data_IF_802248652636
#
_entry.id   IF_802248652636
#
_cell.length_a   1.000
_cell.length_b   1.000
_cell.length_c   1.000
_cell.angle_alpha   90.00
_cell.angle_beta   90.00
_cell.angle_gamma   90.00
#
_symmetry.space_group_name_H-M   'P 1'
#
loop_
_entity.id
_entity.type
_entity.pdbx_description
1 polymer ?
#
# COMPACT_ATOMS: atom_id res chain seq x y z
N UNK A 1 2.97 4.39 -5.37
CA UNK A 1 1.73 4.56 -6.68
C UNK A 1 0.36 4.04 -6.18
N UNK A 2 -0.43 4.54 -5.79
CA UNK A 2 -1.93 3.76 -5.13
C UNK A 2 -2.82 3.95 -6.37
N UNK A 3 -3.77 3.30 -6.47
CA UNK A 3 -4.50 2.71 -7.55
C UNK A 3 -6.08 3.04 -6.91
N UNK A 4 -6.69 4.14 -7.24
CA UNK A 4 -7.95 4.59 -6.71
C UNK A 4 -9.15 3.81 -7.30
N UNK A 5 -8.85 2.54 -7.56
CA UNK A 5 -10.39 1.55 -7.89
C UNK A 5 -10.41 0.50 -6.65
N UNK A 6 -9.40 0.76 -5.94
CA UNK A 6 -9.24 0.04 -5.14
C UNK A 6 -9.09 1.14 -3.11
N UNK A 7 -10.61 1.32 -2.80
CA UNK A 7 -10.54 1.99 -1.81
C UNK A 7 -10.34 1.72 -0.06
N UNK A 8 -10.10 2.54 1.00
CA UNK A 8 -10.23 2.15 2.48
C UNK A 8 -11.32 3.43 2.68
N UNK A 9 -12.15 3.30 3.14
CA UNK A 9 -13.14 4.13 4.04
C UNK A 9 -13.39 3.60 5.64
N UNK A 10 -13.65 5.09 5.94
CA UNK A 10 -14.06 5.20 7.27
C UNK A 10 -15.27 6.15 7.75
N UNK A 11 -16.14 5.08 7.89
CA UNK A 11 -17.57 5.78 8.97
C UNK A 11 -17.09 6.36 10.09
N UNK A 12 -17.07 7.48 10.79
CA UNK A 12 -17.76 7.64 12.54
C UNK A 12 -18.45 8.23 12.55
N UNK A 13 -19.28 7.50 13.46
CA UNK A 13 -20.51 8.27 13.94
C UNK A 13 -20.87 8.36 15.10
N UNK A 14 -20.83 9.32 15.77
CA UNK A 14 -21.01 9.83 16.93
C UNK A 14 -22.62 9.53 17.92
N UNK A 15 -22.24 9.55 19.15
CA UNK A 15 -23.34 9.45 19.57
C UNK A 15 -23.60 7.73 19.96
N UNK A 16 -24.47 7.31 20.71
CA UNK A 16 -24.76 6.08 21.46
C UNK A 16 -24.88 5.39 22.89
N UNK A 17 -24.91 4.21 22.82
CA UNK A 17 -24.46 3.79 24.43
C UNK A 17 -23.25 3.33 24.76
N UNK A 18 -22.66 2.76 23.70
CA UNK A 18 -21.70 2.02 23.77
C UNK A 18 -20.98 2.48 22.67
N UNK A 19 -19.26 1.90 22.42
CA UNK A 19 -18.13 2.35 21.14
C UNK A 19 -18.82 0.99 20.69
N UNK A 20 -18.92 1.09 19.16
CA UNK A 20 -18.75 -0.18 18.19
C UNK A 20 -17.98 0.14 17.18
N UNK A 21 -17.47 -0.56 16.86
CA UNK A 21 -15.96 -0.98 16.17
C UNK A 21 -16.72 -2.36 14.74
N UNK A 22 -16.54 -1.95 13.65
CA UNK A 22 -17.17 -2.67 12.88
C UNK A 22 -16.10 -2.89 11.54
N UNK A 23 -15.76 -3.68 11.11
CA UNK A 23 -14.74 -4.39 9.87
C UNK A 23 -15.74 -5.01 9.07
N UNK A 24 -16.27 -4.35 7.85
CA UNK A 24 -16.99 -5.03 7.00
C UNK A 24 -15.72 -6.21 5.85
N UNK A 25 -14.86 -5.88 6.05
CA UNK A 25 -13.86 -6.74 4.92
C UNK A 25 -13.37 -7.72 5.52
N UNK A 26 -13.68 -8.03 6.90
CA UNK A 26 -13.16 -8.80 7.90
C UNK A 26 -14.28 -9.62 8.31
N UNK A 27 -15.42 -9.07 8.27
CA UNK A 27 -16.94 -9.74 9.02
C UNK A 27 -16.79 -9.72 10.69
N UNK A 28 -16.13 -8.88 11.49
CA UNK A 28 -15.60 -8.63 12.59
C UNK A 28 -16.30 -7.69 13.07
N UNK A 29 -17.04 -7.47 14.05
CA UNK A 29 -17.24 -6.33 15.20
C UNK A 29 -17.00 -6.89 16.51
N UNK A 30 -16.92 -5.78 17.57
CA UNK A 30 -16.48 -5.55 18.56
C UNK A 30 -17.91 -4.39 19.28
N UNK A 31 -18.06 -4.62 20.42
CA UNK A 31 -18.60 -3.33 20.95
C UNK A 31 -18.03 -3.63 22.47
N UNK A 32 -18.15 -2.26 23.13
CA UNK A 32 -17.68 -2.26 24.46
C UNK A 32 -17.91 -1.10 25.18
N UNK A 33 -18.73 -0.86 26.67
CA UNK A 33 -18.94 -0.03 27.25
C UNK A 33 -18.06 1.54 27.26
N UNK A 34 -16.96 1.23 27.41
CA UNK A 34 -15.74 2.36 27.69
C UNK A 34 -14.47 2.27 26.70
N UNK A 35 -13.78 3.35 26.42
CA UNK A 35 -12.53 3.16 26.07
C UNK A 35 -11.20 2.16 27.24
N UNK A 36 -11.82 1.59 28.44
CA UNK A 36 -11.13 0.42 28.70
C UNK A 36 -11.31 -1.07 28.43
N UNK A 37 -12.15 -0.90 27.34
CA UNK A 37 -12.37 -2.24 26.60
C UNK A 37 -11.80 -2.70 25.50
N UNK A 38 -10.69 -1.52 25.10
CA UNK A 38 -9.93 -1.11 24.16
C UNK A 38 -8.25 -2.19 24.31
N UNK A 39 -8.71 -3.62 24.68
CA UNK A 39 -7.71 -4.06 24.95
C UNK A 39 -7.22 -4.70 23.38
N UNK A 40 -6.00 -4.43 23.63
CA UNK A 40 -5.31 -5.10 21.93
C UNK A 40 -5.33 -6.90 21.57
N UNK A 41 -6.09 -7.58 21.35
CA UNK A 41 -6.09 -9.17 21.67
C UNK A 41 -6.09 -9.97 20.15
N UNK A 42 -5.57 -8.89 19.13
CA UNK A 42 -5.56 -9.52 17.80
C UNK A 42 -7.00 -9.61 16.96
N UNK A 43 -8.07 -8.89 17.71
CA UNK A 43 -9.38 -8.83 16.74
C UNK A 43 -9.30 -6.71 16.91
N UNK A 44 -9.71 -6.73 15.62
CA UNK A 44 -10.13 -5.03 15.75
C UNK A 44 -8.72 -4.20 16.03
N UNK A 45 -7.40 -4.59 16.38
CA UNK A 45 -6.80 -4.16 16.98
C UNK A 45 -6.35 -2.72 16.42
N UNK A 46 -6.56 -2.39 14.55
CA UNK A 46 -6.20 -1.69 14.40
C UNK A 46 -7.51 -0.21 14.92
N UNK A 47 -8.10 -0.93 14.98
CA UNK A 47 -9.42 0.14 15.31
C UNK A 47 -9.56 0.57 16.33
N UNK A 48 -9.36 -0.12 17.52
CA UNK A 48 -9.24 0.11 19.13
C UNK A 48 -7.77 0.82 19.32
N UNK A 49 -6.99 0.73 18.48
CA UNK A 49 -5.46 1.60 18.64
C UNK A 49 -5.58 3.39 18.28
N UNK A 50 -6.62 3.06 17.13
CA UNK A 50 -7.20 4.42 16.54
C UNK A 50 -7.26 5.51 17.54
N UNK A 51 -8.57 4.79 18.31
CA UNK A 51 -9.70 4.97 19.13
C UNK A 51 -9.07 5.49 20.12
N UNK A 52 -7.99 4.91 20.73
CA UNK A 52 -7.03 4.95 21.99
C UNK A 52 -6.05 6.41 21.84
N UNK A 53 -5.71 6.03 20.50
CA UNK A 53 -4.54 6.88 19.88
C UNK A 53 -5.62 8.88 19.99
N UNK A 54 -7.25 8.65 19.04
CA UNK A 54 -7.70 9.75 19.01
C UNK A 54 -8.94 9.54 19.81
N UNK A 55 -9.06 9.72 20.61
CA UNK A 55 -10.46 9.34 21.57
C UNK A 55 -11.52 10.48 21.19
N UNK A 56 -12.67 10.23 20.96
CA UNK A 56 -13.75 11.10 20.74
C UNK A 56 -14.72 11.21 22.45
N UNK A 57 -15.43 12.18 22.65
CA UNK A 57 -15.77 12.37 24.13
C UNK A 57 -17.25 11.70 24.43
N UNK A 58 -17.81 11.13 22.99
CA UNK A 58 -18.79 10.76 23.34
C UNK A 58 -18.80 9.04 22.51
N UNK A 59 -19.75 8.88 23.05
CA UNK A 59 -19.83 6.98 22.38
C UNK A 59 -20.05 6.84 21.14
N UNK A 60 -19.27 6.02 20.25
CA UNK A 60 -19.41 6.08 18.77
C UNK A 60 -19.35 4.94 17.83
N UNK A 61 -19.82 4.95 16.97
CA UNK A 61 -19.57 3.67 15.68
C UNK A 61 -18.50 4.14 14.86
N UNK A 62 -17.58 3.16 15.05
CA UNK A 62 -16.60 3.21 13.71
C UNK A 62 -16.57 2.22 12.83
N UNK A 63 -17.32 2.21 11.31
CA UNK A 63 -17.04 1.44 10.83
C UNK A 63 -16.31 1.30 9.27
N UNK A 64 -15.33 0.49 9.18
CA UNK A 64 -14.90 0.11 8.17
C UNK A 64 -14.57 -0.30 7.07
N UNK A 65 -14.48 0.36 5.79
CA UNK A 65 -14.71 -1.04 4.47
C UNK A 65 -13.07 -0.81 3.94
N UNK A 66 -12.74 -1.90 3.18
CA UNK A 66 -11.65 -1.65 2.37
C UNK A 66 -11.87 -2.60 1.39
N UNK A 67 -11.86 -1.91 -0.43
CA UNK A 67 -12.15 -2.85 -1.58
C UNK A 67 -11.19 -3.90 -1.97
N UNK A 68 -9.51 -3.39 -1.31
CA UNK A 68 -8.87 -4.78 -1.70
C UNK A 68 -8.54 -6.10 -0.83
N UNK A 69 -8.25 -7.02 -1.31
CA UNK A 69 -8.19 -8.20 -0.77
C UNK A 69 -7.19 -7.45 0.12
N UNK A 70 -7.39 -8.44 1.43
CA UNK A 70 -7.00 -8.41 3.10
C UNK A 70 -5.22 -9.33 2.41
N UNK A 71 -4.05 -8.84 2.37
CA UNK A 71 -2.89 -9.37 2.30
C UNK A 71 -2.28 -9.47 0.96
N UNK A 72 -3.06 -8.50 -0.31
CA UNK A 72 -2.98 -8.25 -1.38
C UNK A 72 -1.66 -7.70 -1.40
N UNK A 73 -1.08 -6.81 -0.72
CA UNK A 73 0.44 -6.27 -0.88
C UNK A 73 -0.19 -4.87 -1.41
N UNK A 74 -1.30 -4.41 -1.34
CA UNK A 74 -1.63 -3.23 -2.60
C UNK A 74 -1.71 -1.36 -1.13
N UNK A 75 -0.73 -2.02 -0.19
CA UNK A 75 -1.08 -0.86 0.58
C UNK A 75 -2.47 -0.77 1.67
N UNK A 76 -3.33 -1.83 1.68
CA UNK A 76 -4.81 -1.42 2.12
C UNK A 76 -4.59 -1.34 3.60
N UNK A 77 -3.72 -1.81 4.28
CA UNK A 77 -3.20 -1.24 5.79
C UNK A 77 -3.18 0.33 5.99
N UNK A 78 -1.97 0.49 5.41
CA UNK A 78 -1.56 2.15 5.47
C UNK A 78 -3.00 2.89 4.87
N UNK A 79 -3.53 2.71 3.49
CA UNK A 79 -4.68 3.29 3.23
C UNK A 79 -5.66 3.30 4.03
N UNK A 80 -6.04 2.50 5.37
CA UNK A 80 -6.81 2.16 6.47
C UNK A 80 -6.76 2.88 7.65
N UNK A 81 -5.22 2.90 8.13
CA UNK A 81 -4.67 3.66 8.77
C UNK A 81 -4.98 5.64 8.75
N UNK A 82 -4.66 5.52 7.35
CA UNK A 82 -4.56 7.36 7.14
C UNK A 82 -6.53 7.37 7.15
N UNK A 83 -7.37 6.62 6.24
CA UNK A 83 -8.60 7.05 6.84
C UNK A 83 -9.36 6.51 8.34
N UNK A 84 -9.16 6.42 9.09
CA UNK A 84 -8.75 6.43 10.07
C UNK A 84 -8.74 7.20 10.99
N UNK A 85 -7.50 8.03 10.99
CA UNK A 85 -6.85 9.52 11.12
C UNK A 85 -7.84 10.15 10.84
N UNK A 86 -7.84 10.83 9.79
CA UNK A 86 -8.45 11.69 8.98
C UNK A 86 -10.10 11.59 9.46
N UNK A 87 -11.19 10.10 9.67
CA UNK A 87 -12.31 10.63 10.11
C UNK A 87 -12.34 10.92 11.66
N UNK A 88 -11.32 10.35 12.41
CA UNK A 88 -11.65 10.75 13.64
C UNK A 88 -10.98 12.15 14.27
N UNK A 89 -10.15 12.52 13.53
CA UNK A 89 -9.71 14.13 13.45
C UNK A 89 -11.22 15.09 13.19
N UNK A 90 -11.48 14.25 11.51
CA UNK A 90 -12.82 15.08 11.78
C UNK A 90 -13.20 15.09 12.38
N UNK A 91 -14.25 14.18 13.26
CA UNK A 91 -15.11 13.72 14.37
C UNK A 91 -14.40 14.49 15.97
N UNK A 92 -13.38 14.80 15.88
CA UNK A 92 -12.94 15.96 17.00
C UNK A 92 -12.69 17.56 16.61
N UNK A 93 -13.64 18.09 15.29
CA UNK A 93 -13.47 18.93 14.99
C UNK A 93 -11.34 19.15 14.68
N UNK A 94 -11.08 18.74 14.72
CA UNK A 94 -9.41 19.00 14.23
C UNK A 94 -9.29 19.03 12.80
N UNK A 95 -8.60 19.42 12.30
CA UNK A 95 -7.76 19.75 11.08
C UNK A 95 -6.48 19.31 10.95
N UNK A 96 -6.02 18.40 10.16
CA UNK A 96 -5.06 17.79 9.85
C UNK A 96 -4.30 17.91 8.51
N UNK A 97 -3.21 18.70 7.83
CA UNK A 97 -2.99 18.51 6.91
C UNK A 97 -2.37 16.96 6.73
N UNK A 98 -2.50 16.72 5.07
CA UNK A 98 -2.08 14.85 4.13
C UNK A 98 -0.68 14.92 5.24
N UNK A 99 0.11 15.73 5.35
CA UNK A 99 1.46 15.29 5.76
C UNK A 99 1.14 14.96 7.42
N UNK A 100 0.48 15.75 7.85
CA UNK A 100 0.12 15.19 9.58
C UNK A 100 -0.51 13.72 9.59
N UNK A 101 -1.88 13.80 8.70
CA UNK A 101 -2.71 12.71 8.78
C UNK A 101 -1.67 11.25 8.42
N UNK A 102 -0.61 11.37 7.62
CA UNK A 102 0.60 10.30 7.11
C UNK A 102 1.21 10.23 8.23
N UNK A 103 2.13 10.89 9.45
CA UNK A 103 2.77 10.86 10.12
C UNK A 103 1.98 10.05 11.35
N UNK A 104 0.56 10.59 11.27
CA UNK A 104 -0.39 10.11 12.45
C UNK A 104 -0.64 8.94 12.20
N UNK A 105 -1.05 8.31 10.64
CA UNK A 105 -1.53 6.89 10.49
C UNK A 105 0.07 6.30 10.30
N UNK A 106 1.12 6.34 10.35
CA UNK A 106 2.19 5.85 10.66
C UNK A 106 2.68 5.30 11.93
N UNK A 107 2.58 6.34 12.86
CA UNK A 107 2.79 6.22 14.25
C UNK A 107 1.20 5.34 14.84
N UNK A 108 0.46 5.20 14.49
CA UNK A 108 -0.85 4.17 14.21
C UNK A 108 0.00 3.11 14.53
N UNK A 109 0.02 2.83 13.27
CA UNK A 109 -0.09 1.41 13.18
C UNK A 109 1.50 0.88 13.66
N UNK A 110 2.61 1.63 13.71
CA UNK A 110 3.82 0.82 14.19
C UNK A 110 4.19 1.22 15.62
N UNK A 111 3.53 2.04 16.42
CA UNK A 111 3.74 2.32 17.99
C UNK A 111 2.42 1.89 18.48
N UNK A 112 1.15 2.37 17.86
CA UNK A 112 -0.21 1.72 18.93
C UNK A 112 -0.61 0.56 18.55
N UNK A 113 -0.58 0.20 17.57
CA UNK A 113 -1.05 -1.31 16.93
C UNK A 113 -0.11 -2.51 16.98
N UNK A 114 1.15 -1.42 17.04
CA UNK A 114 3.17 -2.42 17.34
C UNK A 114 2.68 -3.48 15.87
N UNK A 115 2.34 -3.13 14.63
CA UNK A 115 2.37 -3.48 13.00
C UNK A 115 3.97 -3.02 12.57
N UNK A 116 4.48 -3.97 12.42
CA UNK A 116 6.05 -3.32 11.93
C UNK A 116 5.91 -3.05 10.44
N UNK A 117 6.01 -1.77 9.87
CA UNK A 117 6.35 -1.16 9.01
C UNK A 117 6.75 -0.18 8.33
N UNK A 118 6.75 0.51 7.67
CA UNK A 118 7.51 2.19 6.64
C UNK A 118 6.67 3.24 6.73
N UNK A 119 7.05 3.80 5.93
CA UNK A 119 6.10 5.18 6.21
C UNK A 119 5.67 5.50 4.85
N UNK A 120 5.68 4.61 3.65
CA UNK A 120 5.85 4.95 2.41
C UNK A 120 3.84 4.57 1.92
N UNK A 121 3.33 3.85 2.56
CA UNK A 121 1.87 3.71 1.76
C UNK A 121 1.18 4.21 2.65
N UNK A 122 1.29 5.23 3.79
CA UNK A 122 0.31 6.10 4.54
C UNK A 122 0.78 7.64 3.75
N UNK A 123 1.93 7.85 3.76
CA UNK A 123 1.94 8.75 3.07
C UNK A 123 1.55 8.99 1.46
N UNK A 124 1.62 7.92 0.39
CA UNK A 124 1.15 8.08 -0.81
C UNK A 124 0.12 7.84 -0.78
N UNK A 125 -0.99 7.06 0.39
CA UNK A 125 -2.46 7.39 0.59
C UNK A 125 -3.04 8.56 1.14
N UNK A 126 -2.30 9.37 2.05
CA UNK A 126 -2.92 10.78 2.55
C UNK A 126 -2.26 11.94 1.70
N UNK A 127 -1.53 11.74 1.02
CA UNK A 127 -0.95 12.84 -0.68
C UNK A 127 -1.68 12.48 -1.92
N UNK A 128 -1.84 11.43 -2.38
CA UNK A 128 -2.45 10.83 -3.54
C UNK A 128 -1.40 11.68 -4.50
N UNK A 129 -1.95 11.11 -5.90
CA UNK A 129 -1.19 11.46 -6.86
C UNK A 129 0.33 10.61 -7.64
N UNK A 130 1.47 11.50 -7.81
CA UNK A 130 2.36 10.94 -8.19
C UNK A 130 3.88 11.55 -7.14
N UNK A 131 4.11 10.61 -6.37
CA UNK A 131 5.42 11.17 -5.26
C UNK A 131 6.57 10.74 -5.49
N UNK A 132 7.49 11.42 -5.30
CA UNK A 132 8.95 11.34 -5.01
C UNK A 132 9.07 11.53 -3.32
N UNK A 133 9.06 10.23 -2.53
CA UNK A 133 9.05 10.17 -0.77
C UNK A 133 10.68 9.94 -1.07
N UNK A 134 11.62 10.73 0.35
CA UNK A 134 12.59 10.76 0.88
C UNK A 134 12.61 10.52 1.88
N UNK A 135 12.93 9.50 2.77
CA UNK A 135 12.93 9.07 3.98
C UNK A 135 14.12 9.37 4.64
N UNK A 136 14.55 10.19 5.82
CA UNK A 136 15.78 10.88 6.61
C UNK A 136 15.30 10.73 7.96
N UNK A 137 15.33 9.77 8.82
CA UNK A 137 14.32 9.46 9.90
C UNK A 137 15.24 10.93 11.08
N UNK A 138 14.45 11.58 11.65
CA UNK A 138 12.96 11.52 11.52
C UNK A 138 12.05 12.16 10.22
N UNK A 139 12.62 12.92 9.10
CA UNK A 139 11.88 13.43 8.46
C UNK A 139 11.45 12.88 6.97
N UNK A 140 10.84 13.31 6.81
CA UNK A 140 10.12 12.84 4.83
C UNK A 140 10.19 13.82 4.19
N UNK A 141 10.97 13.77 2.97
CA UNK A 141 10.83 14.80 1.96
C UNK A 141 9.75 14.60 0.86
N UNK A 142 9.29 15.31 0.42
CA UNK A 142 8.21 15.08 -0.48
C UNK A 142 8.37 16.18 -1.60
N UNK A 143 8.29 15.16 -2.66
CA UNK A 143 8.35 15.78 -3.89
C UNK A 143 7.61 15.30 -5.05
N UNK A 144 6.17 16.58 -5.33
CA UNK A 144 5.27 16.09 -6.04
C UNK A 144 5.88 15.85 -7.74
N UNK A 145 5.67 14.53 -8.40
CA UNK A 145 5.77 14.44 -9.53
C UNK A 145 4.75 14.75 -10.56
N UNK A 146 4.78 16.16 -11.67
CA UNK A 146 3.74 16.00 -12.26
C UNK A 146 4.22 15.56 -13.46
N UNK A 147 2.98 14.64 -13.82
CA UNK A 147 3.14 13.73 -15.42
C UNK A 147 2.23 14.72 -16.25
N UNK A 148 2.53 14.75 -17.77
CA UNK A 148 1.81 14.52 -18.61
C UNK A 148 -0.11 14.46 -18.48
N UNK A 149 -0.95 14.28 -18.73
CA UNK A 149 -2.38 13.58 -18.50
C UNK A 149 -2.39 12.77 -19.61
N UNK A 150 -1.56 13.23 -20.53
CA UNK A 150 -1.95 11.98 -21.81
C UNK A 150 -0.83 10.64 -21.17
N UNK A 151 0.16 10.99 -21.31
CA UNK A 151 1.01 10.01 -20.53
C UNK A 151 0.35 9.42 -19.63
N UNK A 152 -0.08 10.04 -18.11
CA UNK A 152 -0.80 9.50 -17.49
C UNK A 152 -2.11 8.63 -18.09
N UNK A 153 -2.94 9.32 -18.90
CA UNK A 153 -4.04 8.43 -19.09
C UNK A 153 -3.27 6.70 -20.12
N UNK A 154 -2.58 7.26 -20.74
CA UNK A 154 -2.14 5.81 -21.18
C UNK A 154 -0.84 4.93 -20.48
N UNK A 155 -0.05 5.47 -19.89
CA UNK A 155 0.23 4.61 -18.92
C UNK A 155 -0.96 3.72 -17.84
N UNK A 156 -1.52 4.34 -17.21
CA UNK A 156 -3.02 3.72 -16.83
C UNK A 156 -3.84 2.75 -17.04
N UNK A 157 -3.83 2.65 -18.92
CA UNK A 157 -4.75 1.82 -19.58
C UNK A 157 -3.54 0.72 -19.68
N UNK A 158 -2.20 0.84 -19.74
CA UNK A 158 -1.36 -0.29 -20.00
C UNK A 158 -0.93 -0.97 -18.82
N UNK A 159 -1.53 -0.95 -17.48
CA UNK A 159 -1.18 -1.56 -16.31
C UNK A 159 -2.14 -2.70 -16.15
N UNK A 160 -1.59 -4.11 -15.96
CA UNK A 160 -2.21 -4.57 -15.87
C UNK A 160 -2.17 -5.19 -14.26
N UNK A 161 -2.79 -5.02 -13.30
CA UNK A 161 -2.54 -5.46 -12.01
C UNK A 161 -3.55 -6.98 -11.44
N UNK A 162 -2.22 -7.92 -11.19
CA UNK A 162 -2.72 -9.30 -10.94
C UNK A 162 -2.83 -9.59 -9.19
N UNK A 163 -3.67 -10.08 -8.95
CA UNK A 163 -4.04 -10.54 -7.32
C UNK A 163 -2.97 -12.07 -7.36
N UNK A 164 -2.23 -12.85 -6.93
CA UNK A 164 -1.90 -14.18 -6.80
C UNK A 164 -2.65 -14.96 -6.21
N UNK A 165 -3.70 -14.78 -5.48
CA UNK A 165 -5.11 -15.65 -4.87
C UNK A 165 -4.62 -16.10 -3.54
N UNK A 166 -3.02 -16.03 -3.01
CA UNK A 166 -2.69 -15.88 -2.17
C UNK A 166 -2.11 -15.01 -1.05
N UNK A 167 -2.89 -14.43 0.01
CA UNK A 167 -2.08 -13.42 1.13
C UNK A 167 -1.20 -14.30 1.89
N UNK A 168 -0.78 -12.30 2.65
CA UNK A 168 0.73 -13.08 2.84
C UNK A 168 0.77 -12.14 4.52
N UNK A 169 1.99 -12.37 5.25
CA UNK A 169 1.99 -11.76 6.46
C UNK A 169 3.77 -11.06 6.02
N UNK A 170 3.60 -9.59 5.77
CA UNK A 170 4.76 -9.19 5.47
C UNK A 170 5.68 -9.03 6.69
N UNK A 171 5.49 -9.39 8.07
CA UNK A 171 6.11 -8.96 9.00
C UNK A 171 7.07 -10.06 9.02
N UNK A 172 7.38 -11.00 8.87
CA UNK A 172 8.09 -12.44 8.70
C UNK A 172 9.81 -11.95 8.27
N UNK A 173 9.46 -11.65 6.44
CA UNK A 173 10.17 -11.03 5.91
C UNK A 173 10.67 -9.82 5.73
N UNK A 174 10.02 -9.07 6.41
CA UNK A 174 10.53 -7.37 6.80
C UNK A 174 11.57 -8.05 7.96
N UNK A 175 11.21 -8.82 8.89
CA UNK A 175 12.03 -9.22 9.85
C UNK A 175 13.64 -9.31 9.80
N UNK A 176 13.69 -10.67 8.50
CA UNK A 176 14.57 -11.36 7.87
C UNK A 176 15.28 -10.01 7.37
N UNK A 177 15.06 -8.92 6.83
CA UNK A 177 15.53 -8.04 5.79
C UNK A 177 16.14 -7.28 6.60
N UNK A 178 15.59 -7.01 7.61
CA UNK A 178 15.93 -6.04 8.89
C UNK A 178 17.36 -6.80 9.40
N UNK A 179 16.86 -7.75 9.94
CA UNK A 179 18.23 -8.42 10.79
C UNK A 179 19.48 -8.55 9.44
N UNK A 180 19.41 -9.00 8.30
CA UNK A 180 20.09 -8.78 7.41
C UNK A 180 21.35 -7.76 7.42
N UNK A 181 20.38 -6.60 7.22
CA UNK A 181 20.60 -5.29 6.99
C UNK A 181 21.69 -4.63 8.11
N UNK A 182 21.06 -4.94 9.51
CA UNK A 182 21.90 -4.30 10.60
C UNK A 182 23.24 -5.42 10.45
N UNK A 183 23.21 -6.77 10.15
CA UNK A 183 24.94 -7.37 10.28
C UNK A 183 25.23 -6.62 8.73
N UNK A 184 25.16 -6.20 8.37
CA UNK A 184 25.95 -5.77 7.31
C UNK A 184 26.10 -6.45 5.95
N UNK A 185 25.03 -7.41 5.83
CA UNK A 185 24.93 -8.09 4.79
C UNK A 185 25.09 -6.98 3.19
N UNK A 186 26.23 -8.12 2.14
CA UNK A 186 26.60 -6.85 1.21
C UNK A 186 25.80 -7.23 -0.05
N UNK A 187 24.88 -8.73 0.18
CA UNK A 187 23.98 -8.68 -0.83
C UNK A 187 22.68 -7.60 -0.88
N UNK A 188 22.16 -7.84 0.73
CA UNK A 188 20.92 -6.49 1.35
C UNK A 188 21.78 -5.53 0.98
N UNK A 189 22.55 -5.06 1.30
CA UNK A 189 22.78 -3.31 1.49
C UNK A 189 23.18 -3.23 0.08
N UNK A 190 23.59 -3.84 -1.25
CA UNK A 190 23.70 -3.62 -2.47
C UNK A 190 22.62 -3.42 -2.65
N UNK A 191 21.65 -4.17 -3.01
CA UNK A 191 20.05 -4.39 -3.18
C UNK A 191 19.52 -2.92 -3.03
N UNK A 192 19.75 -3.17 -1.56
CA UNK A 192 18.95 -1.42 -1.46
C UNK A 192 19.35 -0.36 -2.17
N UNK A 193 20.74 0.15 -1.99
CA UNK A 193 21.20 0.91 -3.04
C UNK A 193 20.80 0.71 -4.23
N UNK A 194 20.77 -0.29 -4.93
CA UNK A 194 20.36 -0.36 -6.47
C UNK A 194 19.06 0.00 -6.64
N UNK A 195 18.05 -0.23 -5.34
CA UNK A 195 16.73 -0.12 -5.31
C UNK A 195 16.14 1.52 -5.60
N UNK A 196 17.14 2.22 -4.65
CA UNK A 196 17.13 3.71 -4.14
C UNK A 196 18.07 4.11 -6.01
N UNK A 197 18.76 3.99 -5.93
CA UNK A 197 19.05 3.86 -7.98
C UNK A 197 17.94 3.91 -8.85
N UNK A 198 17.32 2.94 -9.09
CA UNK A 198 16.09 2.68 -9.81
C UNK A 198 15.43 3.76 -9.48
N UNK A 199 14.79 3.59 -8.38
CA UNK A 199 13.93 5.26 -7.59
C UNK A 199 13.91 6.51 -8.32
N UNK A 200 15.59 6.68 -8.18
CA UNK A 200 15.87 7.91 -8.78
C UNK A 200 15.59 7.84 -10.14
N UNK A 201 15.73 7.51 -10.97
CA UNK A 201 15.61 6.97 -12.64
C UNK A 201 14.28 6.88 -12.82
N UNK A 202 13.42 6.26 -12.20
CA UNK A 202 12.10 5.95 -12.43
C UNK A 202 11.67 7.52 -12.71
N UNK A 203 11.98 8.51 -11.45
CA UNK A 203 11.39 9.68 -11.61
C UNK A 203 11.61 10.37 -13.22
N UNK A 204 12.87 10.42 -13.70
CA UNK A 204 12.79 10.85 -15.09
C UNK A 204 12.10 10.28 -16.09
N UNK A 205 12.19 8.58 -16.40
CA UNK A 205 11.26 8.11 -17.08
C UNK A 205 9.68 8.61 -16.96
N UNK A 206 9.48 8.91 -15.69
CA UNK A 206 7.92 9.46 -15.64
C UNK A 206 7.84 10.71 -15.96
N UNK A 207 8.76 11.52 -15.92
CA UNK A 207 8.84 12.99 -16.30
C UNK A 207 8.80 12.97 -17.91
N UNK A 208 9.87 12.46 -18.45
CA UNK A 208 9.96 12.02 -19.81
C UNK A 208 8.80 11.57 -20.88
N UNK A 209 7.69 10.83 -19.87
CA UNK A 209 6.61 9.90 -20.74
C UNK A 209 7.31 8.67 -21.26
N UNK A 210 8.29 7.81 -20.89
CA UNK A 210 9.07 6.94 -21.44
C UNK A 210 8.60 5.65 -20.82
N UNK A 211 7.49 5.01 -21.38
CA UNK A 211 6.76 3.58 -21.02
C UNK A 211 7.88 2.51 -20.96
N UNK A 212 8.45 2.41 -21.58
CA UNK A 212 9.29 1.45 -22.11
C UNK A 212 10.73 1.54 -20.45
N UNK A 213 11.11 2.76 -20.48
CA UNK A 213 12.09 2.99 -19.54
C UNK A 213 11.36 2.76 -18.23
N UNK A 214 10.05 3.18 -17.88
CA UNK A 214 9.42 2.68 -16.78
C UNK A 214 9.17 1.27 -16.71
N UNK A 215 8.73 0.63 -17.37
CA UNK A 215 8.90 -0.89 -17.36
C UNK A 215 9.70 -1.72 -16.82
N UNK A 216 11.28 -1.55 -17.76
CA UNK A 216 12.43 -1.77 -17.32
C UNK A 216 12.77 -1.66 -15.88
N UNK A 217 12.70 0.08 -15.88
CA UNK A 217 12.94 0.14 -13.99
C UNK A 217 12.14 -0.32 -13.15
N UNK A 218 10.60 -1.04 -13.46
CA UNK A 218 9.94 -1.74 -12.51
C UNK A 218 10.78 -3.52 -12.60
N UNK A 219 10.90 -3.89 -13.08
CA UNK A 219 11.85 -5.34 -13.36
C UNK A 219 13.16 -5.08 -13.22
N UNK A 220 13.88 -4.05 -13.18
CA UNK A 220 14.96 -4.18 -12.56
C UNK A 220 15.07 -3.54 -10.64
N UNK A 221 13.60 -2.81 -10.71
CA UNK A 221 13.69 -2.60 -8.73
C UNK A 221 12.87 -4.61 -8.21
N UNK A 222 12.41 -5.16 -9.39
CA UNK A 222 11.80 -6.57 -8.61
C UNK A 222 13.07 -7.24 -8.36
N UNK A 223 14.09 -7.40 -9.19
CA UNK A 223 15.45 -8.53 -9.05
C UNK A 223 15.93 -7.74 -7.98
N UNK A 224 15.90 -6.52 -7.88
CA UNK A 224 16.81 -5.98 -6.27
C UNK A 224 16.26 -6.50 -5.05
N UNK A 225 14.76 -6.38 -5.21
CA UNK A 225 14.08 -6.80 -4.17
C UNK A 225 14.38 -8.12 -4.01
N UNK A 226 14.16 -9.18 -4.67
CA UNK A 226 14.13 -10.11 -5.13
C UNK A 226 15.45 -10.95 -4.38
N UNK A 227 16.66 -9.81 -4.24
CA UNK A 227 18.15 -10.29 -3.80
C UNK A 227 18.00 -9.97 -2.45
N UNK A 228 17.12 -9.53 -1.77
CA UNK A 228 16.85 -8.75 -0.18
C UNK A 228 16.50 -9.96 0.66
N UNK A 229 15.67 -10.79 0.04
CA UNK A 229 14.85 -12.34 0.37
C UNK A 229 14.57 -13.27 -0.28
N UNK A 230 15.03 -14.34 -0.65
CA UNK A 230 14.94 -15.42 -1.64
C UNK A 230 13.51 -15.96 -1.40
N UNK A 231 12.67 -16.10 -0.27
CA UNK A 231 11.24 -15.63 0.05
C UNK A 231 10.11 -14.79 -0.96
N UNK A 232 10.94 -13.88 -1.32
CA UNK A 232 10.07 -12.65 -2.18
C UNK A 232 9.85 -13.10 -2.83
N UNK A 233 9.76 -14.08 -4.10
CA UNK A 233 9.71 -14.71 -5.38
C UNK A 233 8.99 -16.30 -5.17
N UNK A 234 7.87 -16.31 -5.21
CA UNK A 234 6.90 -17.55 -5.05
C UNK A 234 6.95 -18.16 -6.37
N UNK A 235 6.81 -19.39 -6.67
CA UNK A 235 6.71 -20.22 -7.88
C UNK A 235 5.42 -19.32 -8.73
N UNK A 236 4.19 -19.31 -8.00
CA UNK A 236 3.10 -18.93 -8.34
C UNK A 236 3.71 -17.44 -9.00
N UNK A 237 4.25 -16.98 -8.51
CA UNK A 237 4.58 -15.34 -9.16
C UNK A 237 5.83 -15.60 -10.01
N UNK A 238 6.49 -16.30 -9.86
CA UNK A 238 7.37 -16.22 -11.29
C UNK A 238 6.68 -17.27 -12.34
N UNK A 239 5.24 -17.84 -12.09
CA UNK A 239 4.76 -18.51 -13.35
C UNK A 239 3.78 -17.03 -13.91
N UNK A 240 3.46 -16.37 -13.11
CA UNK A 240 2.36 -14.99 -13.75
C UNK A 240 3.47 -14.44 -14.39
N UNK A 241 4.66 -13.77 -13.95
CA UNK A 241 5.86 -13.27 -14.29
C UNK A 241 6.27 -13.55 -15.78
N UNK A 242 6.43 -15.03 -16.44
CA UNK A 242 6.78 -15.84 -16.96
C UNK A 242 5.32 -15.60 -18.20
N UNK A 243 4.25 -15.75 -17.65
CA UNK A 243 3.08 -16.04 -18.56
C UNK A 243 2.96 -14.76 -19.01
N UNK A 244 3.27 -13.41 -18.62
CA UNK A 244 2.63 -11.94 -18.61
C UNK A 244 3.60 -11.77 -19.85
N UNK A 245 4.74 -12.10 -19.25
CA UNK A 245 6.13 -11.67 -20.46
C UNK A 245 5.69 -11.98 -21.58
N UNK A 246 5.39 -13.73 -21.76
CA UNK A 246 4.95 -14.27 -23.03
C UNK A 246 4.15 -13.40 -23.81
N UNK A 247 3.34 -12.82 -23.24
CA UNK A 247 1.66 -11.91 -23.29
C UNK A 247 2.06 -10.88 -24.15
N UNK A 248 3.47 -9.84 -23.83
CA UNK A 248 3.32 -8.50 -24.40
C UNK A 248 3.70 -7.57 -23.24
N UNK A 249 3.90 -8.33 -22.22
CA UNK A 249 4.24 -7.14 -21.11
C UNK A 249 5.66 -6.86 -20.77
N UNK A 250 5.92 -5.52 -21.03
CA UNK A 250 7.62 -4.90 -21.10
C UNK A 250 7.94 -5.52 -19.42
N UNK A 251 7.84 -5.22 -18.27
CA UNK A 251 7.61 -5.32 -17.35
C UNK A 251 6.89 -4.90 -16.04
N UNK A 252 7.40 -5.79 -15.16
CA UNK A 252 6.68 -5.65 -13.59
C UNK A 252 7.42 -5.93 -12.84
N UNK A 253 6.84 -5.95 -11.22
CA UNK A 253 7.25 -6.18 -10.13
C UNK A 253 5.93 -6.93 -9.13
N UNK A 254 6.18 -7.27 -7.99
CA UNK A 254 5.26 -7.17 -6.75
C UNK A 254 5.18 -5.97 -6.13
N UNK A 255 3.86 -5.61 -5.73
CA UNK A 255 3.36 -4.45 -5.64
C UNK A 255 3.64 -3.76 -4.03
N UNK A 256 4.06 -5.37 -3.22
CA UNK A 256 4.90 -4.69 -2.00
C UNK A 256 6.09 -5.74 -1.94
N UNK A 257 6.09 -5.94 -0.19
CA UNK A 257 7.61 -7.20 0.01
C UNK A 257 7.50 -8.31 -0.88
N UNK A 258 6.53 -8.80 -1.71
CA UNK A 258 6.73 -10.22 -2.42
C UNK A 258 5.93 -10.79 -1.69
N UNK A 259 6.58 -12.02 -1.66
CA UNK A 259 5.76 -13.40 -0.60
C UNK A 259 4.64 -13.87 -0.98
N UNK A 260 4.16 -13.25 -2.47
CA UNK A 260 2.56 -13.51 -2.67
C UNK A 260 1.72 -11.73 -2.95
N UNK A 261 0.69 -12.11 -2.63
CA UNK A 261 -0.20 -10.91 -2.94
C UNK A 261 -0.01 -10.90 -4.72
N UNK A 262 -0.31 -9.01 -4.67
CA UNK A 262 -0.21 -9.09 -6.19
C UNK A 262 0.92 -8.48 -6.62
N UNK A 263 1.08 -8.82 -8.19
CA UNK A 263 1.88 -8.23 -9.23
C UNK A 263 1.09 -6.90 -9.98
N UNK A 264 2.48 -6.14 -10.10
CA UNK A 264 1.62 -5.30 -11.55
C UNK A 264 2.92 -5.40 -13.13
N UNK A 265 2.19 -5.20 -14.04
CA UNK A 265 3.19 -5.15 -15.04
C UNK A 265 2.32 -4.29 -16.16
N UNK A 266 3.28 -3.44 -16.84
CA UNK A 266 3.40 -2.96 -18.09
C UNK A 266 3.49 -3.57 -18.89
N UNK A 267 2.32 -2.83 -19.51
CA UNK A 267 2.05 -3.90 -21.40
C UNK A 267 2.29 -2.55 -22.56
N UNK A 268 2.85 -3.06 -23.53
CA UNK A 268 3.11 -2.10 -24.56
C UNK A 268 1.98 -1.16 -25.27
N UNK A 269 1.11 -1.77 -25.48
CA UNK A 269 -0.32 -1.15 -26.23
C UNK A 269 -1.40 -1.61 -25.05
N UNK A 270 -1.87 -2.86 -26.20
CA UNK A 270 -3.14 -3.47 -25.60
C UNK A 270 -2.72 -4.02 -24.36
N UNK A 271 -3.46 -3.92 -23.13
CA UNK A 271 -3.45 -5.02 -22.12
C UNK A 271 -3.79 -6.78 -22.51
N UNK A 272 -5.07 -6.78 -23.10
CA UNK A 272 -5.93 -7.58 -23.38
C UNK A 272 -5.14 -9.13 -23.39
N UNK A 273 -4.25 -8.96 -24.12
CA UNK A 273 -3.76 -10.46 -24.25
C UNK A 273 -2.84 -10.65 -22.96
N UNK A 274 -1.75 -9.51 -21.93
CA UNK A 274 -1.48 -9.79 -20.67
C UNK A 274 -2.80 -10.22 -19.88
N UNK A 275 -4.03 -9.45 -19.55
CA UNK A 275 -5.06 -9.28 -18.79
C UNK A 275 -5.66 -11.32 -19.01
N UNK A 276 -5.44 -11.95 -20.52
CA UNK A 276 -6.13 -13.38 -20.53
C UNK A 276 -4.98 -14.26 -20.34
N UNK A 277 -3.68 -14.05 -20.38
CA UNK A 277 -2.78 -14.99 -19.55
C UNK A 277 -2.76 -14.67 -17.78
N UNK A 278 -2.78 -13.60 -17.54
CA UNK A 278 -3.01 -13.61 -15.71
C UNK A 278 -4.34 -14.51 -15.64
N UNK A 279 -5.35 -14.12 -15.96
CA UNK A 279 -6.42 -15.36 -15.66
C UNK A 279 -6.50 -16.80 -16.38
N UNK A 280 -5.46 -17.05 -16.84
CA UNK A 280 -4.88 -18.50 -17.53
C UNK A 280 -4.46 -19.21 -16.43
N UNK A 281 -3.54 -17.95 -15.73
CA UNK A 281 -2.54 -18.83 -14.40
C UNK A 281 -3.17 -18.56 -13.70
N UNK A 282 -4.28 -18.36 -13.52
CA UNK A 282 -4.86 -18.61 -12.11
C UNK A 282 -5.19 -17.05 -11.14
N UNK A 283 -4.72 -15.86 -11.56
CA UNK A 283 -4.57 -14.97 -11.13
C UNK A 283 -5.95 -13.43 -11.29
N UNK A 284 -6.69 -13.27 -10.16
CA UNK A 284 -7.57 -11.88 -10.17
C UNK A 284 -7.38 -11.13 -10.75
N UNK A 285 -7.74 -10.54 -12.51
CA UNK A 285 -7.15 -9.35 -12.40
C UNK A 285 -7.83 -8.15 -11.73
N UNK A 286 -6.93 -7.09 -11.13
CA UNK A 286 -7.87 -6.44 -10.07
C UNK A 286 -8.32 -4.61 -11.40
N UNK A 287 -9.06 -3.86 -11.01
CA UNK A 287 -9.40 -2.80 -11.82
C UNK A 287 -8.12 -1.95 -11.47
N UNK A 288 -7.47 -1.21 -12.18
CA UNK A 288 -6.67 0.13 -12.09
C UNK A 288 -6.92 1.42 -12.23
N UNK A 289 -6.90 2.70 -11.75
CA UNK A 289 -7.15 4.04 -11.54
C UNK A 289 -6.21 4.59 -10.94
N UNK A 290 -5.45 6.18 -11.53
CA UNK A 290 -4.66 6.71 -10.36
C UNK A 290 -5.66 7.22 -9.39
N UNK A 291 -5.07 6.98 -8.32
CA UNK A 291 -5.41 8.26 -6.93
C UNK A 291 -4.32 9.31 -6.76
N UNK A 292 -5.32 10.51 -8.23
CA UNK A 292 -4.63 11.64 -8.03
C UNK A 292 -4.82 12.53 -6.79
N UNK A 293 -5.50 12.14 -6.00
CA UNK A 293 -5.83 12.90 -4.76
C UNK A 293 -6.04 12.39 -3.42
N UNK A 294 -5.28 12.75 -3.05
CA UNK A 294 -4.96 11.71 -1.28
C UNK A 294 -6.41 11.51 -0.11
N UNK A 295 -6.47 11.75 0.35
CA UNK A 295 -7.29 11.11 1.86
C UNK A 295 -8.24 12.40 2.00
N UNK A 296 -9.79 11.86 2.07
CA UNK A 296 -10.58 13.17 1.81
C UNK A 296 -11.55 12.93 3.34
N UNK A 297 -11.83 13.74 3.98
CA UNK A 297 -12.83 13.77 5.39
C UNK A 297 -13.93 15.06 4.99
N UNK A 298 -15.27 14.28 5.12
CA UNK A 298 -16.37 15.38 4.97
C UNK A 298 -17.22 15.28 6.30
#
# INVERSE_FOLDING_TARGET
MLFRSLTARVAVRLGGRLIRLVSEELGQELECADSGGLVLDGRLDLLKAALRMLPVQVACTITTRCDAPPGSGLGSSGAMDVALVAALAQARAERLTGREIAEQAWYLETVEAKIPGGKQDQFAAALGGFQRLTFRDPDVGIEPITLDPAFATALERRIVLCYSGRSRVSGATIERVMAAYERGDPSVTGALRAMKDVAAAMVEALRAGDVARVATLLSDNWRHQQALDPGMRTPEMAGLESALKTAGALGGKAAGSGAGGSMFFVTRDDPAPAIAAARAAGATVLPVRWALEGVRAW
#
